data_IF_222322643116
#
_entry.id   IF_222322643116
#
_cell.length_a   1.000
_cell.length_b   1.000
_cell.length_c   1.000
_cell.angle_alpha   90.00
_cell.angle_beta   90.00
_cell.angle_gamma   90.00
#
_symmetry.space_group_name_H-M   'P 1'
#
loop_
_entity.id
_entity.type
_entity.pdbx_description
1 polymer ?
#
# COMPACT_ATOMS: atom_id res chain seq x y z
N UNK A 1 -12.44 -10.24 -6.37
CA UNK A 1 -11.58 -9.88 -7.24
C UNK A 1 -10.15 -10.27 -7.01
N UNK A 2 -9.30 -11.13 -7.33
CA UNK A 2 -8.09 -10.87 -6.39
C UNK A 2 -7.51 -9.85 -7.23
N UNK A 3 -6.91 -8.60 -7.05
CA UNK A 3 -6.21 -8.03 -7.57
C UNK A 3 -4.69 -8.24 -6.96
N UNK A 4 -4.16 -9.37 -7.24
CA UNK A 4 -2.45 -9.71 -7.35
C UNK A 4 -1.80 -8.68 -8.20
N UNK A 5 -0.40 -8.11 -7.25
CA UNK A 5 0.31 -7.35 -8.15
C UNK A 5 0.24 -7.99 -9.70
N UNK A 6 -0.19 -8.01 -10.28
CA UNK A 6 -0.46 -9.44 -11.53
C UNK A 6 -1.48 -8.83 -11.79
N UNK A 7 -1.79 -7.95 -12.67
CA UNK A 7 -2.99 -7.62 -13.66
C UNK A 7 -2.59 -8.52 -14.45
N UNK A 8 -3.47 -9.20 -15.37
CA UNK A 8 -2.87 -9.90 -16.44
C UNK A 8 -2.46 -8.80 -17.62
N UNK A 9 -1.30 -9.50 -18.41
CA UNK A 9 0.04 -9.10 -19.24
C UNK A 9 1.19 -8.32 -18.29
N UNK A 10 2.35 -9.31 -18.95
CA UNK A 10 3.76 -8.82 -18.55
C UNK A 10 4.30 -8.09 -18.29
N UNK A 11 4.11 -7.92 -16.69
CA UNK A 11 4.97 -6.68 -15.95
C UNK A 11 4.64 -7.02 -14.61
N UNK A 12 5.57 -6.24 -13.27
CA UNK A 12 5.31 -6.61 -12.64
C UNK A 12 5.43 -4.88 -12.04
N UNK A 13 4.31 -4.72 -11.33
CA UNK A 13 4.18 -3.51 -9.65
C UNK A 13 4.20 -4.34 -8.64
N UNK A 14 5.19 -3.94 -7.99
CA UNK A 14 5.18 -4.29 -6.64
C UNK A 14 6.17 -3.43 -5.64
N UNK A 15 5.13 -3.20 -4.38
CA UNK A 15 5.84 -2.30 -3.22
C UNK A 15 5.73 -3.38 -1.95
N UNK A 16 6.86 -2.97 -1.20
CA UNK A 16 6.97 -3.41 0.08
C UNK A 16 7.54 -2.27 0.67
N UNK A 17 6.63 -2.01 1.72
CA UNK A 17 6.98 -0.97 3.02
C UNK A 17 7.41 -1.00 4.29
N UNK A 18 8.14 -1.18 5.23
CA UNK A 18 7.88 -1.64 6.36
C UNK A 18 8.36 0.06 7.13
N UNK A 19 7.67 0.61 7.96
CA UNK A 19 7.64 1.12 8.81
C UNK A 19 6.60 2.14 9.60
N UNK A 20 6.58 3.23 10.20
CA UNK A 20 5.62 3.72 11.11
C UNK A 20 4.36 4.55 10.28
N UNK A 21 2.91 3.92 10.91
CA UNK A 21 2.02 4.99 10.58
C UNK A 21 2.11 6.50 11.01
N UNK A 22 1.80 7.63 10.38
CA UNK A 22 2.00 8.75 10.74
C UNK A 22 0.57 9.21 10.57
N UNK A 23 -0.15 9.10 9.93
CA UNK A 23 -1.41 9.26 10.37
C UNK A 23 -2.75 8.24 10.71
N UNK A 24 -3.87 9.11 11.21
CA UNK A 24 -4.35 7.94 11.56
C UNK A 24 -5.09 8.19 10.47
N UNK A 25 -5.84 6.55 10.09
CA UNK A 25 -6.84 6.19 8.72
C UNK A 25 -8.13 6.68 8.47
N UNK A 26 -8.38 7.54 7.48
CA UNK A 26 -9.45 8.05 7.21
C UNK A 26 -10.50 7.12 6.45
N UNK A 27 -11.46 6.49 6.74
CA UNK A 27 -12.60 5.66 5.71
C UNK A 27 -13.48 6.44 5.45
N UNK A 28 -13.75 6.38 3.91
CA UNK A 28 -14.49 7.14 2.96
C UNK A 28 -15.38 5.96 2.24
N UNK A 29 -16.65 5.64 2.20
CA UNK A 29 -16.79 5.29 1.38
C UNK A 29 -17.53 6.00 -0.27
N UNK A 30 -16.47 5.74 -1.09
CA UNK A 30 -16.75 5.56 -3.22
C UNK A 30 -18.43 5.55 -3.20
N UNK A 31 -18.53 6.58 -4.37
CA UNK A 31 -19.63 6.03 -5.18
C UNK A 31 -20.38 4.58 -5.01
N UNK A 32 -18.94 4.19 -5.55
CA UNK A 32 -19.19 2.24 -6.15
C UNK A 32 -19.75 1.54 -4.57
N UNK A 33 -19.92 2.34 -3.80
CA UNK A 33 -20.51 1.76 -2.52
C UNK A 33 -19.18 0.56 -1.75
N UNK A 34 -18.21 1.08 -2.06
CA UNK A 34 -16.98 0.75 -1.28
C UNK A 34 -16.15 1.58 -0.64
N UNK A 35 -15.88 0.79 0.91
CA UNK A 35 -14.96 1.62 1.77
C UNK A 35 -13.46 1.59 1.28
N UNK A 36 -13.17 2.78 1.55
CA UNK A 36 -11.16 3.09 1.40
C UNK A 36 -10.69 3.58 2.48
N UNK A 37 -10.01 3.04 3.23
CA UNK A 37 -9.28 3.88 4.24
C UNK A 37 -8.09 4.37 3.82
N UNK A 38 -7.53 5.38 4.26
CA UNK A 38 -6.30 6.22 3.72
C UNK A 38 -5.35 6.69 4.69
N UNK A 39 -3.93 6.34 5.10
CA UNK A 39 -3.27 6.82 5.85
C UNK A 39 -1.80 7.09 5.46
N UNK A 40 -0.64 7.56 6.41
CA UNK A 40 1.08 7.91 5.56
C UNK A 40 1.26 6.55 6.37
N UNK A 41 2.64 6.04 5.82
CA UNK A 41 3.55 5.47 6.39
C UNK A 41 4.63 6.25 6.00
N UNK A 42 5.60 6.20 6.75
CA UNK A 42 6.83 6.72 6.78
C UNK A 42 7.75 5.93 7.07
N UNK A 43 8.67 5.60 6.15
CA UNK A 43 10.24 4.63 6.05
C UNK A 43 10.78 5.87 6.63
N UNK A 44 11.93 4.93 6.98
CA UNK A 44 13.87 5.69 7.31
C UNK A 44 14.47 5.01 6.46
N UNK A 45 15.47 6.10 5.53
CA UNK A 45 16.10 5.63 4.29
C UNK A 45 17.54 6.50 5.30
N UNK A 46 18.80 6.37 4.47
CA UNK A 46 19.85 6.84 4.31
C UNK A 46 19.77 8.48 4.42
N UNK A 47 18.65 9.02 3.41
CA UNK A 47 18.62 10.43 3.29
C UNK A 47 17.34 11.26 4.40
N UNK A 48 17.25 10.27 5.10
CA UNK A 48 16.29 10.62 6.13
C UNK A 48 14.43 9.79 6.11
N UNK A 49 14.01 11.20 6.57
CA UNK A 49 11.96 10.01 6.83
C UNK A 49 11.56 10.10 5.83
N UNK A 50 11.23 9.66 5.00
CA UNK A 50 9.88 9.50 3.62
C UNK A 50 8.76 9.23 3.93
N UNK A 51 8.11 9.75 3.85
CA UNK A 51 6.75 9.63 4.23
C UNK A 51 5.70 9.02 2.23
N UNK A 52 4.55 8.08 2.59
CA UNK A 52 3.85 7.82 1.08
C UNK A 52 2.84 7.84 2.16
N UNK A 53 1.63 8.20 0.58
CA UNK A 53 0.21 7.89 1.21
C UNK A 53 -0.21 6.58 0.68
N UNK A 54 -0.93 5.34 1.81
CA UNK A 54 -1.40 4.32 1.59
C UNK A 54 -3.06 4.62 1.61
N UNK A 55 -3.14 3.30 0.14
CA UNK A 55 -4.91 3.48 0.31
C UNK A 55 -4.89 2.01 0.29
N UNK A 56 -6.16 1.68 1.16
CA UNK A 56 -6.48 0.33 1.73
C UNK A 56 -8.14 0.14 1.36
N UNK A 57 -8.05 -1.03 0.88
CA UNK A 57 -9.47 -1.06 0.59
C UNK A 57 -10.15 -1.99 2.14
N UNK A 58 -11.43 -1.65 2.90
CA UNK A 58 -11.85 -1.57 3.42
C UNK A 58 -11.64 -0.47 4.58
N UNK A 59 -12.26 -0.97 5.79
CA UNK A 59 -11.67 -0.08 7.03
C UNK A 59 -10.14 -0.78 7.59
N UNK A 60 -9.57 -0.15 8.73
CA UNK A 60 -8.59 -0.50 8.97
C UNK A 60 -8.34 -0.38 10.64
N UNK A 61 -8.35 -1.25 11.38
CA UNK A 61 -8.23 -0.95 13.36
C UNK A 61 -6.44 -0.68 13.50
N UNK A 62 -5.94 -1.32 12.66
CA UNK A 62 -4.34 -1.73 12.28
C UNK A 62 -3.11 -0.70 12.23
N UNK A 63 -4.10 0.23 10.87
CA UNK A 63 -3.29 1.38 10.68
C UNK A 63 -3.30 2.34 12.21
N UNK A 64 -2.84 2.48 13.30
CA UNK A 64 -3.09 3.44 14.07
C UNK A 64 -1.78 4.70 13.90
N UNK A 65 -1.67 5.51 14.60
CA UNK A 65 -0.48 6.39 14.35
C UNK A 65 0.72 5.57 15.71
N UNK A 66 2.41 5.53 14.78
CA UNK A 66 2.95 5.19 16.11
C UNK A 66 2.76 3.49 15.83
N UNK A 67 2.10 2.75 14.95
CA UNK A 67 2.18 1.46 14.31
C UNK A 67 3.32 1.45 13.12
N UNK A 68 4.07 0.38 13.86
CA UNK A 68 5.15 -0.46 12.96
C UNK A 68 4.39 -1.56 12.32
N UNK A 69 4.22 -1.00 10.99
CA UNK A 69 3.69 -1.91 10.08
C UNK A 69 4.05 -2.30 8.75
N UNK A 70 4.10 -3.98 8.41
CA UNK A 70 4.50 -4.14 7.19
C UNK A 70 3.63 -3.79 6.01
N UNK A 71 3.58 -2.80 4.67
CA UNK A 71 2.65 -2.91 3.87
C UNK A 71 3.00 -3.92 2.65
N UNK A 72 2.47 -4.72 1.30
CA UNK A 72 2.50 -4.73 -0.05
C UNK A 72 1.59 -4.75 -0.59
N UNK A 73 2.01 -4.26 -1.22
CA UNK A 73 0.85 -3.77 -2.97
C UNK A 73 1.70 -3.31 -4.18
N UNK A 74 0.96 -1.95 -4.48
CA UNK A 74 1.16 -1.27 -5.84
C UNK A 74 0.93 -0.04 -5.71
N UNK A 75 2.08 0.24 -6.47
CA UNK A 75 2.10 1.83 -7.12
C UNK A 75 1.39 2.54 -7.72
N UNK A 76 0.13 3.32 -7.43
CA UNK A 76 -0.41 4.50 -8.65
C UNK A 76 0.16 5.57 -8.82
N UNK A 77 -0.55 6.43 -9.86
CA UNK A 77 -0.68 7.74 -9.69
C UNK A 77 -1.40 8.33 -9.78
N UNK A 78 -2.61 8.60 -8.80
CA UNK A 78 -4.33 9.12 -8.83
C UNK A 78 -4.30 10.00 -9.39
N UNK A 79 -4.99 10.42 -10.30
CA UNK A 79 -5.27 11.65 -10.67
C UNK A 79 -6.75 12.60 -10.00
N UNK A 80 -7.19 13.64 -9.49
CA UNK A 80 -8.44 14.21 -9.07
C UNK A 80 -8.20 15.28 -9.22
N UNK A 81 -9.47 15.89 -9.22
CA UNK A 81 -9.96 17.41 -9.69
C UNK A 81 -9.81 17.97 -8.19
N UNK A 82 -8.76 19.34 -8.23
CA UNK A 82 -8.22 20.12 -7.32
C UNK A 82 -9.12 21.81 -8.02
N UNK A 83 -10.30 22.39 -7.19
CA UNK A 83 -11.05 23.47 -8.32
C UNK A 83 -11.06 23.02 -9.52
N UNK A 84 -10.32 24.62 -10.63
CA UNK A 84 -10.23 23.93 -11.64
C UNK A 84 -9.56 23.32 -12.46
N UNK A 85 -8.03 23.18 -11.85
CA UNK A 85 -7.30 22.29 -11.92
C UNK A 85 -7.29 20.70 -12.29
N UNK A 86 -6.58 19.85 -12.67
CA UNK A 86 -6.46 18.49 -12.45
C UNK A 86 -5.32 18.05 -11.62
N UNK A 87 -5.16 17.70 -10.50
CA UNK A 87 -4.15 17.29 -9.15
C UNK A 87 -3.75 15.51 -9.38
N UNK A 88 -2.43 15.17 -8.93
CA UNK A 88 -2.38 13.61 -9.06
C UNK A 88 -1.45 13.67 -8.16
N UNK A 89 -1.68 12.11 -7.06
CA UNK A 89 -1.10 11.72 -6.28
C UNK A 89 -0.07 10.55 -6.46
N UNK A 90 0.94 10.63 -5.91
CA UNK A 90 1.63 9.06 -5.85
C UNK A 90 0.89 8.29 -4.90
N UNK A 91 0.49 7.29 -4.79
CA UNK A 91 0.24 6.53 -3.81
C UNK A 91 0.95 4.67 -3.84
N UNK A 92 0.38 4.43 -2.47
CA UNK A 92 0.33 3.05 -2.73
C UNK A 92 -0.84 2.10 -2.17
N UNK A 93 -0.82 1.08 -3.18
CA UNK A 93 -2.40 0.65 -3.11
C UNK A 93 -2.07 -0.52 -2.60
N UNK A 94 -2.72 -0.39 -0.75
CA UNK A 94 -1.99 -1.71 -0.17
C UNK A 94 -3.09 -2.53 -0.69
N UNK A 95 -2.33 -4.11 -0.99
CA UNK A 95 -3.18 -5.26 -0.61
C UNK A 95 -3.19 -5.98 0.62
N UNK A 96 -2.03 -5.56 1.27
CA UNK A 96 -1.88 -5.81 2.84
C UNK A 96 -1.47 -5.04 3.75
N UNK A 97 -1.97 -4.70 4.90
CA UNK A 97 -1.13 -3.91 6.03
C UNK A 97 -1.28 -5.26 7.05
N UNK A 98 0.43 -4.89 7.49
CA UNK A 98 0.33 -6.08 8.57
C UNK A 98 1.20 -5.68 9.99
N UNK A 99 0.76 -5.61 10.99
CA UNK A 99 1.50 -5.59 12.20
C UNK A 99 3.20 -5.69 12.06
N UNK A 100 4.22 -5.09 12.15
CA UNK A 100 5.43 -5.76 12.37
C UNK A 100 6.14 -7.17 12.66
N UNK A 101 5.48 -7.10 14.30
CA UNK A 101 5.24 -7.74 15.38
C UNK A 101 5.16 -9.21 15.03
N UNK A 102 3.81 -9.10 14.06
CA UNK A 102 3.36 -10.55 13.20
C UNK A 102 4.09 -10.96 12.03
N UNK A 103 5.71 -11.62 12.81
CA UNK A 103 6.51 -11.95 11.95
C UNK A 103 6.10 -12.89 10.86
N UNK A 104 5.50 -13.67 10.88
CA UNK A 104 5.11 -15.04 10.90
C UNK A 104 4.39 -14.78 9.45
N UNK A 105 3.66 -13.68 9.70
CA UNK A 105 2.59 -13.17 8.55
C UNK A 105 3.08 -12.12 7.54
N UNK A 106 3.94 -11.57 8.08
CA UNK A 106 5.11 -10.72 7.00
C UNK A 106 5.95 -11.52 6.30
N UNK A 107 6.35 -12.25 7.28
CA UNK A 107 7.05 -13.14 6.06
C UNK A 107 6.03 -13.95 4.95
N UNK A 108 5.52 -14.38 5.58
CA UNK A 108 4.56 -14.55 4.12
C UNK A 108 4.07 -14.01 3.16
N UNK A 109 3.62 -12.44 3.56
CA UNK A 109 3.18 -11.72 2.21
C UNK A 109 4.69 -11.56 1.50
N UNK A 110 5.40 -10.77 2.05
CA UNK A 110 6.67 -10.38 1.92
C UNK A 110 7.47 -11.89 0.63
N UNK A 111 7.26 -12.68 0.85
CA UNK A 111 7.71 -14.07 0.34
C UNK A 111 6.56 -14.43 -1.06
N UNK A 112 5.04 -14.30 -1.19
CA UNK A 112 4.47 -14.27 -1.73
C UNK A 112 5.03 -12.70 -3.03
N UNK A 113 5.07 -12.05 -2.26
CA UNK A 113 5.68 -10.63 -2.90
C UNK A 113 6.62 -11.08 -4.40
N UNK A 114 7.92 -11.53 -3.32
CA UNK A 114 8.98 -11.69 -4.09
C UNK A 114 8.88 -13.36 -4.77
N UNK A 115 7.99 -14.31 -4.64
CA UNK A 115 7.92 -15.38 -5.66
C UNK A 115 7.18 -14.88 -6.70
N UNK A 116 6.21 -13.90 -7.26
CA UNK A 116 5.99 -12.99 -7.61
C UNK A 116 6.74 -12.38 -9.02
N UNK A 117 8.08 -11.66 -8.14
CA UNK A 117 9.13 -11.05 -8.45
C UNK A 117 9.88 -12.13 -9.66
N UNK A 118 10.10 -12.78 -8.68
CA UNK A 118 11.16 -13.75 -9.38
C UNK A 118 10.65 -14.91 -10.40
N UNK A 119 9.28 -15.31 -10.12
CA UNK A 119 8.12 -15.86 -11.61
C UNK A 119 8.89 -14.09 -12.84
N UNK A 120 8.21 -13.46 -12.41
CA UNK A 120 8.21 -12.65 -13.75
C UNK A 120 9.22 -12.50 -14.83
N UNK A 121 10.88 -12.86 -13.48
CA UNK A 121 12.15 -12.46 -14.38
C UNK A 121 12.31 -13.78 -15.08
N UNK A 122 11.81 -14.85 -14.37
CA UNK A 122 11.92 -15.88 -15.27
C UNK A 122 11.35 -16.39 -16.51
N UNK A 123 10.59 -15.64 -17.39
CA UNK A 123 10.06 -15.47 -18.18
C UNK A 123 10.96 -15.01 -19.50
#
# INVERSE_FOLDING_TARGET
MSVIAVDEIDNINIVVLVGEVTSPPVSRELPSGTVVSTFDIATVTADGRVSVPVSLEGETEIAVVGAEVCVVGIVRRRFFRSGASVASRTEVVAQSVIPIRRRAQVRKAVGVATENLLAFLDV
#
